data_IF_259003806098
#
_entry.id   IF_259003806098
#
_cell.length_a   1.000
_cell.length_b   1.000
_cell.length_c   1.000
_cell.angle_alpha   90.00
_cell.angle_beta   90.00
_cell.angle_gamma   90.00
#
_symmetry.space_group_name_H-M   'P 1'
#
loop_
_entity.id
_entity.type
_entity.pdbx_description
1 polymer ?
#
# COMPACT_ATOMS: atom_id res chain seq x y z
N UNK A 1 -22.23 -11.74 -10.87
CA UNK A 1 -20.86 -11.08 -11.40
C UNK A 1 -20.80 -9.59 -10.96
N UNK A 2 -21.25 -8.53 -10.56
CA UNK A 2 -20.71 -7.44 -10.15
C UNK A 2 -21.23 -7.20 -8.65
N UNK A 3 -21.75 -8.21 -7.94
CA UNK A 3 -22.10 -8.53 -6.65
C UNK A 3 -20.52 -9.48 -5.98
N UNK A 4 -20.03 -10.25 -6.89
CA UNK A 4 -18.47 -10.81 -6.67
C UNK A 4 -17.25 -10.17 -6.77
N UNK A 5 -17.27 -9.05 -7.74
CA UNK A 5 -16.28 -8.15 -7.67
C UNK A 5 -16.64 -6.89 -6.05
N UNK A 6 -17.89 -6.56 -5.89
CA UNK A 6 -18.13 -5.24 -5.06
C UNK A 6 -17.86 -6.20 -3.68
N UNK A 7 -17.52 -7.45 -3.57
CA UNK A 7 -17.36 -8.49 -2.22
C UNK A 7 -15.52 -8.63 -2.01
N UNK A 8 -15.11 -8.54 -3.67
CA UNK A 8 -13.80 -8.34 -3.07
C UNK A 8 -13.30 -7.80 -3.25
N UNK A 9 -13.96 -6.04 -3.87
CA UNK A 9 -13.29 -5.26 -3.12
C UNK A 9 -13.48 -4.68 -1.86
N UNK A 10 -14.44 -5.01 -1.42
CA UNK A 10 -14.28 -5.19 0.22
C UNK A 10 -13.60 -5.75 0.98
N UNK A 11 -13.54 -7.15 0.79
CA UNK A 11 -12.78 -7.58 1.09
C UNK A 11 -11.09 -7.55 1.44
N UNK A 12 -10.76 -7.07 0.16
CA UNK A 12 -9.63 -6.66 0.16
C UNK A 12 -8.93 -5.33 0.83
N UNK A 13 -10.01 -4.40 0.58
CA UNK A 13 -10.20 -3.06 1.88
C UNK A 13 -10.00 -3.67 3.45
N UNK A 14 -10.99 -4.65 3.58
CA UNK A 14 -10.65 -4.22 5.40
C UNK A 14 -9.36 -5.50 5.23
N UNK A 15 -9.07 -6.32 4.53
CA UNK A 15 -7.28 -6.65 4.36
C UNK A 15 -6.54 -5.76 4.63
N UNK A 16 -6.35 -4.83 4.00
CA UNK A 16 -5.36 -3.91 3.61
C UNK A 16 -5.72 -2.86 5.34
N UNK A 17 -7.08 -2.07 5.65
CA UNK A 17 -6.97 -1.51 6.84
C UNK A 17 -6.69 -2.54 8.08
N UNK A 18 -6.91 -3.73 8.22
CA UNK A 18 -6.70 -4.76 9.14
C UNK A 18 -5.34 -4.83 8.99
N UNK A 19 -4.37 -4.86 8.39
CA UNK A 19 -3.06 -5.04 7.62
C UNK A 19 -2.60 -3.51 9.16
N UNK A 20 -2.99 -3.04 8.12
CA UNK A 20 -2.39 -1.70 8.67
C UNK A 20 -2.53 -1.08 10.01
N UNK A 21 -3.54 -1.45 10.41
CA UNK A 21 -4.37 -1.64 12.03
C UNK A 21 -2.94 -2.16 12.90
N UNK A 22 -2.69 -3.57 12.86
CA UNK A 22 -2.01 -4.52 13.42
C UNK A 22 -0.37 -4.22 13.08
N UNK A 23 -0.21 -3.34 11.89
CA UNK A 23 1.14 -3.51 11.45
C UNK A 23 1.71 -2.07 11.93
N UNK A 24 1.02 -0.98 12.15
CA UNK A 24 0.82 0.41 12.78
C UNK A 24 0.70 0.40 14.37
N UNK A 25 -0.22 -0.70 14.51
CA UNK A 25 -0.05 -0.94 15.66
C UNK A 25 0.98 -1.49 16.58
N UNK A 26 1.52 -1.99 16.44
CA UNK A 26 2.70 -2.71 16.51
C UNK A 26 4.07 -1.74 16.39
N UNK A 27 4.41 -1.23 15.31
CA UNK A 27 5.16 -0.33 15.60
C UNK A 27 5.07 0.86 16.62
N UNK A 28 3.53 1.53 16.91
CA UNK A 28 3.40 2.51 17.96
C UNK A 28 3.35 2.15 19.30
N UNK A 29 3.11 0.60 19.23
CA UNK A 29 3.76 -0.07 20.56
C UNK A 29 5.05 -0.27 21.04
N UNK A 30 5.93 -0.50 19.83
CA UNK A 30 7.50 -0.60 20.20
C UNK A 30 7.96 0.27 20.39
N UNK A 31 7.70 2.01 19.82
CA UNK A 31 7.94 3.34 19.89
C UNK A 31 7.62 3.60 20.99
N UNK A 32 6.37 3.56 22.04
CA UNK A 32 5.86 3.75 23.22
C UNK A 32 6.72 3.28 24.29
N UNK A 33 7.26 1.26 23.88
CA UNK A 33 8.13 1.12 24.74
C UNK A 33 9.42 1.26 24.96
N UNK A 34 10.08 1.75 23.67
CA UNK A 34 11.61 2.30 23.28
C UNK A 34 11.92 4.25 23.72
N UNK A 35 10.71 4.90 23.36
CA UNK A 35 10.43 6.14 23.75
C UNK A 35 9.45 6.70 24.73
N UNK A 36 9.73 6.26 26.09
CA UNK A 36 8.12 6.53 26.44
C UNK A 36 8.02 8.29 26.36
N UNK A 37 6.54 8.47 26.43
CA UNK A 37 6.16 9.96 26.30
C UNK A 37 6.51 10.75 25.41
N UNK A 38 7.12 9.99 23.92
CA UNK A 38 7.05 10.83 22.67
C UNK A 38 5.79 11.13 21.55
N UNK A 39 4.78 10.24 22.01
CA UNK A 39 3.43 10.48 21.61
C UNK A 39 2.26 11.53 22.82
N UNK A 40 3.14 11.96 23.92
CA UNK A 40 2.33 12.71 24.74
C UNK A 40 1.63 13.89 24.11
N UNK A 41 0.36 14.05 24.36
CA UNK A 41 -0.37 15.15 23.23
C UNK A 41 -0.52 14.77 22.11
N UNK A 42 -0.24 13.93 21.61
CA UNK A 42 -0.73 13.97 19.89
C UNK A 42 -1.90 13.04 19.57
N UNK A 43 -2.88 12.84 20.85
CA UNK A 43 -4.05 11.97 20.69
C UNK A 43 -5.36 12.60 19.59
N UNK A 44 -5.21 13.86 19.36
CA UNK A 44 -6.12 14.22 18.30
C UNK A 44 -5.15 14.30 16.82
N UNK A 45 -4.01 14.38 16.61
CA UNK A 45 -3.24 13.73 15.33
C UNK A 45 -3.20 12.42 14.79
N UNK A 46 -3.19 11.76 16.03
CA UNK A 46 -3.15 10.27 15.95
C UNK A 46 -5.07 9.57 15.20
N UNK A 47 -5.62 10.65 15.80
CA UNK A 47 -6.87 10.02 15.50
C UNK A 47 -6.70 10.64 13.78
N UNK A 48 -6.04 11.69 13.52
CA UNK A 48 -6.58 12.55 11.85
C UNK A 48 -5.78 11.23 11.23
N UNK A 49 -4.47 11.03 11.80
CA UNK A 49 -3.37 10.11 10.72
C UNK A 49 -4.32 8.96 10.67
N UNK A 50 -5.10 7.93 11.76
CA UNK A 50 -5.54 6.79 11.17
C UNK A 50 -6.92 7.03 10.54
N UNK A 51 -7.75 8.06 10.96
CA UNK A 51 -8.70 8.27 10.07
C UNK A 51 -8.34 8.75 8.13
N UNK A 52 -7.34 9.30 7.81
CA UNK A 52 -6.58 9.04 6.64
C UNK A 52 -6.05 7.96 5.54
N UNK A 53 -5.37 7.11 6.81
CA UNK A 53 -5.14 5.99 6.55
C UNK A 53 -5.84 4.54 6.17
N UNK A 54 -6.94 4.76 7.26
CA UNK A 54 -8.38 4.32 6.72
C UNK A 54 -9.09 4.24 5.67
N UNK A 55 -8.72 5.74 5.16
CA UNK A 55 -9.74 6.02 3.76
C UNK A 55 -8.94 5.99 2.70
N UNK A 56 -7.24 5.74 3.21
CA UNK A 56 -6.24 5.35 1.70
C UNK A 56 -6.38 3.93 2.01
N UNK A 57 -6.64 3.28 2.64
CA UNK A 57 -6.63 1.67 2.92
C UNK A 57 -8.02 1.31 1.89
N UNK A 58 -8.95 1.66 2.02
CA UNK A 58 -9.81 1.91 0.53
C UNK A 58 -9.80 2.62 -0.81
N UNK A 59 -8.48 3.06 -1.07
CA UNK A 59 -8.31 3.80 -2.47
C UNK A 59 -7.25 2.87 -2.77
N UNK A 60 -6.35 1.82 -1.80
CA UNK A 60 -5.98 0.73 -2.10
C UNK A 60 -6.55 -0.46 -2.69
N UNK A 61 -7.34 -0.87 -1.40
CA UNK A 61 -8.18 -1.92 -1.19
C UNK A 61 -8.87 -2.13 -2.63
N UNK A 62 -9.73 -1.76 -2.80
CA UNK A 62 -10.80 -1.42 -4.43
C UNK A 62 -10.26 -1.76 -5.42
N UNK A 63 -9.23 -1.05 -5.96
CA UNK A 63 -8.63 -1.98 -7.31
C UNK A 63 -7.71 -3.10 -7.12
N UNK A 64 -7.06 -3.23 -6.02
CA UNK A 64 -6.50 -4.48 -5.44
C UNK A 64 -7.38 -5.89 -5.27
N UNK A 65 -9.30 -5.57 -4.98
CA UNK A 65 -9.87 -6.79 -5.20
C UNK A 65 -10.30 -6.80 -6.66
N UNK A 66 -10.70 -5.49 -7.31
CA UNK A 66 -10.97 -5.70 -8.33
C UNK A 66 -10.47 -6.60 -9.66
N UNK A 67 -8.64 -6.40 -9.54
CA UNK A 67 -7.75 -6.58 -10.36
C UNK A 67 -7.87 -8.44 -9.81
N UNK A 68 -7.78 -8.54 -8.35
CA UNK A 68 -7.56 -9.48 -7.49
C UNK A 68 -8.88 -11.01 -8.38
N UNK A 69 -9.98 -9.98 -8.17
CA UNK A 69 -11.35 -11.21 -8.94
C UNK A 69 -11.22 -11.08 -10.23
N UNK A 70 -10.35 -10.44 -10.85
CA UNK A 70 -10.14 -10.65 -12.99
C UNK A 70 -9.22 -11.72 -12.73
N UNK A 71 -8.02 -11.52 -12.04
CA UNK A 71 -7.41 -12.77 -11.90
C UNK A 71 -7.46 -14.42 -12.02
N UNK A 72 -8.27 -14.50 -10.24
CA UNK A 72 -8.99 -15.73 -10.15
C UNK A 72 -10.09 -16.11 -11.35
N UNK A 73 -11.24 -15.07 -11.95
CA UNK A 73 -12.39 -15.94 -12.53
C UNK A 73 -12.11 -15.18 -14.17
N UNK A 74 -10.88 -14.58 -14.37
CA UNK A 74 -10.80 -14.66 -15.57
C UNK A 74 -9.51 -14.26 -16.79
N UNK A 75 -8.60 -14.68 -15.71
CA UNK A 75 -7.23 -14.16 -16.26
C UNK A 75 -6.62 -13.55 -16.64
N UNK A 76 -7.00 -12.13 -16.25
CA UNK A 76 -6.45 -10.73 -16.68
C UNK A 76 -5.19 -10.39 -16.60
N UNK A 77 -4.62 -10.82 -15.44
CA UNK A 77 -3.28 -10.92 -14.88
C UNK A 77 -2.46 -11.52 -15.19
N UNK A 78 -0.88 -11.43 -15.41
CA UNK A 78 0.10 -12.37 -15.14
C UNK A 78 0.47 -13.27 -14.19
N UNK A 79 -0.36 -13.20 -12.63
CA UNK A 79 -0.22 -13.56 -11.90
C UNK A 79 -0.31 -15.51 -11.99
N UNK A 80 0.83 -16.24 -12.08
CA UNK A 80 0.89 -17.17 -11.70
C UNK A 80 1.00 -17.94 -10.40
N UNK A 81 0.70 -19.26 -10.14
CA UNK A 81 0.53 -20.53 -8.93
C UNK A 81 1.22 -21.14 -8.89
N UNK A 82 1.71 -21.68 -10.46
CA UNK A 82 3.30 -22.95 -10.45
C UNK A 82 4.32 -22.50 -10.40
N UNK A 83 5.15 -22.94 -9.02
CA UNK A 83 6.33 -22.31 -9.82
C UNK A 83 7.58 -22.37 -10.31
N UNK A 84 6.82 -23.98 -11.41
CA UNK A 84 7.83 -24.24 -12.42
C UNK A 84 7.41 -23.48 -13.57
N UNK A 85 6.21 -22.81 -13.37
CA UNK A 85 5.88 -22.06 -14.76
C UNK A 85 6.79 -21.33 -15.55
N UNK A 86 8.14 -20.75 -14.35
CA UNK A 86 9.55 -20.14 -14.97
C UNK A 86 10.17 -20.51 -14.14
N UNK A 87 11.90 -20.72 -14.77
CA UNK A 87 13.03 -20.87 -14.01
C UNK A 87 12.63 -20.39 -12.72
N UNK A 88 13.00 -21.46 -11.39
CA UNK A 88 12.95 -20.49 -10.35
C UNK A 88 13.95 -19.32 -10.19
N UNK A 89 15.11 -19.02 -10.68
CA UNK A 89 15.64 -18.11 -10.43
C UNK A 89 15.51 -16.83 -10.89
N UNK A 90 14.04 -16.78 -11.63
CA UNK A 90 12.99 -15.78 -12.06
C UNK A 90 11.94 -14.97 -10.55
N UNK A 91 11.43 -15.81 -9.88
CA UNK A 91 11.18 -15.99 -8.52
C UNK A 91 11.84 -14.95 -7.73
N UNK A 92 13.47 -14.30 -7.67
CA UNK A 92 13.73 -13.24 -6.88
C UNK A 92 14.03 -12.13 -8.34
N UNK A 93 14.19 -12.55 -9.32
CA UNK A 93 14.52 -11.13 -9.93
C UNK A 93 12.80 -10.55 -10.06
N UNK A 94 11.93 -11.45 -10.43
CA UNK A 94 10.30 -10.92 -10.37
C UNK A 94 9.87 -10.24 -8.79
N UNK A 95 10.40 -10.61 -8.16
CA UNK A 95 10.24 -9.54 -6.78
C UNK A 95 10.91 -8.43 -6.81
N UNK A 96 12.25 -8.13 -7.40
CA UNK A 96 13.47 -7.42 -7.45
C UNK A 96 12.77 -5.94 -8.40
N UNK A 97 12.09 -6.91 -9.31
CA UNK A 97 11.50 -5.87 -10.51
C UNK A 97 10.65 -4.87 -10.18
N UNK A 98 9.70 -5.96 -9.04
CA UNK A 98 8.65 -5.15 -8.77
C UNK A 98 8.91 -3.96 -7.73
N UNK A 99 9.60 -4.29 -6.73
CA UNK A 99 10.45 -3.30 -6.24
C UNK A 99 11.54 -1.83 -6.88
N UNK A 100 11.94 -2.11 -7.58
CA UNK A 100 12.84 -1.13 -8.74
C UNK A 100 11.90 -0.52 -9.04
N UNK A 101 10.57 -1.19 -9.57
CA UNK A 101 9.70 -0.21 -10.79
C UNK A 101 8.89 0.11 -9.48
N UNK A 102 8.20 -0.02 -8.48
CA UNK A 102 7.53 0.46 -7.27
C UNK A 102 7.99 1.95 -6.92
N UNK A 103 9.73 1.55 -6.28
CA UNK A 103 10.29 2.85 -5.77
C UNK A 103 10.93 3.93 -6.83
N UNK A 104 10.85 3.74 -8.09
CA UNK A 104 11.09 4.50 -9.36
C UNK A 104 9.48 5.06 -9.14
N UNK A 105 8.69 4.58 -9.20
CA UNK A 105 7.93 5.00 -9.45
C UNK A 105 7.35 6.31 -8.47
N UNK A 106 6.98 5.69 -6.73
CA UNK A 106 7.06 6.58 -5.96
C UNK A 106 7.91 7.88 -5.64
N UNK A 107 9.40 7.78 -5.91
CA UNK A 107 10.21 8.53 -6.16
C UNK A 107 9.85 9.54 -7.13
N UNK A 108 9.84 9.52 -8.08
CA UNK A 108 9.20 10.48 -9.37
C UNK A 108 7.66 11.27 -8.88
N UNK A 109 7.10 10.22 -8.32
CA UNK A 109 5.20 10.90 -8.36
C UNK A 109 5.75 12.02 -6.59
N UNK A 110 6.14 11.03 -5.43
CA UNK A 110 6.76 11.69 -4.53
C UNK A 110 7.36 13.26 -4.57
N UNK A 111 8.62 13.36 -5.64
CA UNK A 111 9.36 14.26 -6.03
C UNK A 111 8.50 15.38 -6.77
N UNK A 112 7.60 15.02 -7.62
CA UNK A 112 6.75 15.82 -8.25
C UNK A 112 5.54 16.58 -7.42
N UNK A 113 5.01 15.91 -6.23
CA UNK A 113 4.03 15.93 -5.06
C UNK A 113 4.84 17.23 -4.48
N UNK A 114 6.08 17.07 -4.46
CA UNK A 114 6.67 18.27 -3.42
C UNK A 114 7.11 19.69 -4.33
N UNK A 115 6.29 19.97 -5.69
CA UNK A 115 6.05 21.08 -6.14
C UNK A 115 5.27 22.01 -5.51
N UNK A 116 4.99 23.40 -6.06
CA UNK A 116 4.24 24.33 -5.01
C UNK A 116 2.47 23.56 -5.44
N UNK A 117 2.38 23.56 -6.41
CA UNK A 117 0.64 23.52 -6.99
C UNK A 117 0.55 21.76 -6.53
N UNK A 118 0.94 21.07 -6.34
CA UNK A 118 0.86 19.32 -6.24
C UNK A 118 1.22 19.55 -4.59
N UNK A 119 2.15 19.89 -4.11
CA UNK A 119 2.52 19.75 -2.62
C UNK A 119 0.78 20.21 -1.78
N UNK A 120 0.06 21.62 -1.95
CA UNK A 120 -1.05 21.89 -1.37
C UNK A 120 -2.32 21.50 -1.81
N UNK A 121 -1.92 20.58 -3.10
CA UNK A 121 -3.40 19.51 -3.92
C UNK A 121 -3.67 18.41 -2.79
N UNK A 122 -1.97 17.66 -2.90
CA UNK A 122 -1.92 16.16 -2.81
C UNK A 122 -1.59 15.82 -1.29
N UNK A 123 0.14 16.64 -1.27
CA UNK A 123 0.80 16.16 0.07
C UNK A 123 0.95 16.81 1.45
N UNK A 124 -0.06 17.75 1.38
CA UNK A 124 0.56 18.71 2.43
C UNK A 124 -0.63 18.32 3.59
N UNK A 125 -1.17 16.73 3.54
CA UNK A 125 -2.00 16.32 4.46
C UNK A 125 -0.64 15.43 5.31
N UNK A 126 -0.48 15.10 4.60
CA UNK A 126 1.13 13.56 4.80
C UNK A 126 1.62 14.47 5.70
N UNK A 127 2.35 15.81 5.08
CA UNK A 127 2.99 16.72 5.94
C UNK A 127 2.76 17.49 7.53
N UNK A 128 1.16 17.10 7.56
CA UNK A 128 1.00 18.24 8.20
C UNK A 128 1.06 17.09 9.88
N UNK A 129 1.37 15.68 10.04
CA UNK A 129 1.99 15.14 10.89
C UNK A 129 2.99 15.75 11.41
N UNK A 130 3.58 15.82 12.53
CA UNK A 130 4.60 16.73 13.08
C UNK A 130 4.53 16.48 14.61
N UNK A 131 5.40 16.10 14.85
CA UNK A 131 6.40 14.67 14.90
C UNK A 131 5.19 13.93 13.85
N UNK A 132 5.58 13.13 12.91
CA UNK A 132 4.93 11.68 12.01
C UNK A 132 4.87 10.92 13.88
N UNK A 133 3.68 10.21 13.69
CA UNK A 133 3.36 8.72 14.57
C UNK A 133 3.37 7.45 13.44
N UNK A 134 3.69 6.14 14.30
CA UNK A 134 3.36 5.31 13.53
C UNK A 134 2.38 5.25 12.85
N UNK A 135 1.46 5.90 13.26
CA UNK A 135 -0.04 5.74 12.18
C UNK A 135 0.11 6.82 10.91
N UNK A 136 1.23 7.86 10.92
CA UNK A 136 1.23 8.46 9.67
C UNK A 136 1.64 7.61 8.87
N UNK A 137 1.96 6.59 8.45
CA UNK A 137 2.21 5.25 7.35
C UNK A 137 1.53 5.57 6.02
N UNK A 138 0.22 5.78 6.44
CA UNK A 138 -0.52 6.11 4.87
C UNK A 138 -1.56 7.07 5.34
N UNK A 139 -1.24 8.05 6.16
CA UNK A 139 -2.28 9.73 6.26
C UNK A 139 -2.23 10.61 5.36
N UNK A 140 -2.61 9.97 3.97
CA UNK A 140 -2.21 10.60 2.57
C UNK A 140 -3.84 11.60 2.35
N UNK A 141 -3.22 12.27 1.61
CA UNK A 141 -4.70 12.82 0.53
C UNK A 141 -5.20 11.77 -0.47
N UNK A 142 -6.47 11.88 -1.26
CA UNK A 142 -7.06 10.70 -1.60
C UNK A 142 -6.27 10.59 -3.02
N UNK A 143 -5.72 12.37 -3.57
CA UNK A 143 -5.00 12.28 -4.88
C UNK A 143 -3.43 11.47 -4.71
N UNK A 144 -2.68 11.63 -3.35
CA UNK A 144 -1.44 10.73 -3.34
C UNK A 144 -1.77 9.20 -2.60
N UNK A 145 -2.89 9.15 -2.28
CA UNK A 145 -3.15 7.62 -2.40
C UNK A 145 -3.20 6.64 -3.50
N UNK A 146 -4.32 7.54 -4.32
CA UNK A 146 -4.49 7.46 -6.16
C UNK A 146 -3.09 6.78 -6.57
N UNK A 147 -2.24 7.78 -6.55
CA UNK A 147 -0.81 7.79 -7.14
C UNK A 147 0.24 6.46 -6.72
N UNK A 148 -0.22 6.25 -5.63
CA UNK A 148 0.61 4.55 -4.71
C UNK A 148 -0.35 3.41 -5.37
N UNK A 149 -1.98 3.53 -5.08
CA UNK A 149 -2.75 2.61 -5.33
C UNK A 149 -3.06 1.70 -6.62
N UNK A 150 -1.95 2.74 -7.82
CA UNK A 150 -2.23 2.24 -9.04
C UNK A 150 -1.12 1.10 -9.36
N UNK A 151 0.18 1.18 -8.78
CA UNK A 151 1.37 0.78 -9.29
C UNK A 151 1.48 -0.86 -9.56
N UNK A 152 0.87 -1.20 -8.21
CA UNK A 152 1.03 -2.85 -8.39
C UNK A 152 0.27 -3.61 -9.26
N UNK A 153 -1.36 -3.08 -9.14
CA UNK A 153 -2.36 -3.17 -10.20
C UNK A 153 -1.96 -3.30 -11.84
N UNK A 154 -1.30 -2.47 -11.79
CA UNK A 154 -0.16 -2.13 -13.21
C UNK A 154 0.47 -2.86 -13.35
N UNK A 155 1.75 -3.62 -12.50
CA UNK A 155 2.46 -4.48 -12.58
C UNK A 155 2.24 -5.98 -13.13
N UNK A 156 1.03 -6.47 -12.43
CA UNK A 156 0.60 -7.63 -12.34
C UNK A 156 0.12 -8.10 -13.68
N UNK A 157 -0.10 -7.08 -14.84
CA UNK A 157 -0.90 -7.32 -16.19
C UNK A 157 0.66 -6.84 -17.21
N UNK A 158 1.72 -6.35 -16.84
CA UNK A 158 2.74 -6.45 -17.21
C UNK A 158 3.79 -7.47 -17.08
N UNK A 159 4.19 -7.52 -16.00
CA UNK A 159 5.11 -8.50 -15.40
C UNK A 159 4.65 -10.05 -14.81
N UNK A 160 5.27 -10.95 -15.38
CA UNK A 160 4.64 -12.70 -14.39
C UNK A 160 5.27 -12.01 -13.56
N UNK A 161 4.51 -12.60 -12.49
CA UNK A 161 4.89 -12.64 -10.74
C UNK A 161 4.15 -14.00 -10.12
N UNK A 162 4.95 -14.80 -9.57
CA UNK A 162 4.24 -15.96 -8.68
C UNK A 162 3.30 -15.00 -7.48
N UNK A 163 2.23 -16.13 -7.24
CA UNK A 163 1.11 -15.36 -6.01
C UNK A 163 2.42 -14.98 -4.79
N UNK A 164 3.00 -16.09 -4.61
CA UNK A 164 3.70 -16.11 -3.60
C UNK A 164 5.03 -14.89 -3.20
N UNK A 165 5.22 -14.66 -4.47
CA UNK A 165 5.91 -13.39 -5.00
C UNK A 165 5.74 -12.04 -4.39
N UNK A 166 4.66 -12.30 -5.19
CA UNK A 166 3.20 -11.22 -4.91
C UNK A 166 3.56 -10.37 -3.98
N UNK A 167 2.96 -11.79 -3.15
CA UNK A 167 2.53 -11.89 -1.42
C UNK A 167 4.11 -11.32 -0.62
N UNK A 168 5.35 -11.77 -1.22
CA UNK A 168 6.43 -10.96 -0.05
C UNK A 168 6.40 -9.30 -0.73
N UNK A 169 6.81 -9.47 -1.59
CA UNK A 169 6.63 -7.67 -2.41
C UNK A 169 5.50 -7.02 -1.44
N UNK A 170 4.17 -7.28 -0.96
CA UNK A 170 3.47 -6.95 -0.19
C UNK A 170 3.19 -6.42 0.71
N UNK A 171 4.45 -7.49 1.30
CA UNK A 171 5.09 -7.47 2.99
C UNK A 171 5.56 -6.76 3.22
N UNK A 172 6.54 -6.73 2.45
CA UNK A 172 8.00 -6.18 1.98
C UNK A 172 7.29 -4.76 2.26
N UNK A 173 6.37 -4.10 1.29
CA UNK A 173 5.79 -2.81 1.16
C UNK A 173 5.40 -2.19 2.57
N UNK A 174 4.82 -3.75 3.68
CA UNK A 174 3.81 -3.13 4.37
C UNK A 174 4.99 -2.92 5.45
N UNK A 175 5.98 -3.18 5.79
CA UNK A 175 6.96 -3.49 7.14
C UNK A 175 7.78 -2.01 6.53
N UNK A 176 7.97 -1.81 5.68
CA UNK A 176 9.40 -0.84 4.99
C UNK A 176 8.45 0.33 4.74
N UNK A 177 7.02 0.36 4.29
CA UNK A 177 6.45 1.59 3.77
C UNK A 177 6.20 2.96 5.08
#
# INVERSE_FOLDING_TARGET
>A
MWLAILLSAIAMTVIVGVRYLIVSGAFAAATRARHPGLYRGLDAQMKREIWWSIASAAIYGVPAGIVAWGWQNRGWTKVYTDAHAYPLWYLPVSVLAYMVAHDAWFYWTHRWMHRPKPFKLAHAVHHASRPPTAWAAMAFHPIEAITGAVIIPLLVFLIPIHVGALGLVLTIMTVMG
#
